data_IF_819690651979
#
_entry.id   IF_819690651979
#
_cell.length_a   1.000
_cell.length_b   1.000
_cell.length_c   1.000
_cell.angle_alpha   90.00
_cell.angle_beta   90.00
_cell.angle_gamma   90.00
#
_symmetry.space_group_name_H-M   'P 1'
#
loop_
_entity.id
_entity.type
_entity.pdbx_description
1 polymer ?
#
# COMPACT_ATOMS: atom_id res chain seq x y z
N UNK A 1 -15.35 -4.31 8.74
CA UNK A 1 -14.21 -5.29 8.88
C UNK A 1 -14.42 -5.28 7.34
N UNK A 2 -12.65 -5.03 7.00
CA UNK A 2 -11.98 -4.73 5.67
C UNK A 2 -11.21 -6.16 5.58
N UNK A 3 -12.51 -7.16 4.40
CA UNK A 3 -12.62 -8.66 3.96
C UNK A 3 -10.96 -8.64 2.71
N UNK A 4 -10.09 -8.39 3.40
CA UNK A 4 -8.87 -8.74 2.70
C UNK A 4 -8.24 -10.13 2.21
N UNK A 5 -9.05 -10.43 1.58
CA UNK A 5 -9.09 -11.96 0.78
C UNK A 5 -8.00 -11.79 -0.24
N UNK A 6 -6.78 -12.06 0.25
CA UNK A 6 -5.54 -12.84 -0.76
C UNK A 6 -6.24 -13.88 -1.78
N UNK A 7 -6.94 -13.64 -2.76
CA UNK A 7 -7.16 -15.01 -3.73
C UNK A 7 -5.63 -15.45 -4.53
N UNK A 8 -5.25 -16.23 -4.85
CA UNK A 8 -4.09 -16.93 -5.24
C UNK A 8 -3.35 -16.06 -6.32
N UNK A 9 -4.14 -15.19 -7.23
CA UNK A 9 -3.63 -14.29 -8.23
C UNK A 9 -3.96 -12.94 -7.88
N UNK A 10 -5.28 -12.62 -6.98
CA UNK A 10 -5.49 -11.31 -6.95
C UNK A 10 -6.06 -10.43 -5.84
N UNK A 11 -5.31 -9.71 -5.60
CA UNK A 11 -6.16 -9.07 -4.11
C UNK A 11 -7.06 -8.20 -4.20
N UNK A 12 -8.30 -8.95 -3.97
CA UNK A 12 -9.95 -7.50 -3.94
C UNK A 12 -9.63 -6.43 -2.58
N UNK A 13 -9.76 -5.58 -3.62
CA UNK A 13 -9.76 -4.77 -2.00
C UNK A 13 -11.27 -4.01 -2.25
N UNK A 14 -11.72 -3.74 -1.12
CA UNK A 14 -13.00 -3.08 -0.65
C UNK A 14 -13.15 -1.56 -1.10
N UNK A 15 -14.14 -1.65 -1.42
CA UNK A 15 -14.31 0.23 -1.92
C UNK A 15 -13.86 1.21 -1.56
N UNK A 16 -13.23 1.54 -0.26
CA UNK A 16 -12.90 2.41 0.05
C UNK A 16 -11.67 2.19 0.73
N UNK A 17 -10.83 1.26 0.30
CA UNK A 17 -9.33 0.77 0.41
C UNK A 17 -8.87 1.06 -1.35
N UNK A 18 -7.34 2.03 -0.85
CA UNK A 18 -6.52 1.85 -1.79
C UNK A 18 -5.37 0.91 -1.75
N UNK A 19 -4.52 0.46 -2.51
CA UNK A 19 -3.41 -0.28 -2.44
C UNK A 19 -2.72 0.95 -3.21
N UNK A 20 -1.40 1.35 -2.53
CA UNK A 20 -0.58 2.00 -2.90
C UNK A 20 1.06 1.41 -3.20
N UNK A 21 0.97 1.39 -4.79
CA UNK A 21 2.49 0.50 -5.17
C UNK A 21 3.90 0.94 -5.12
N UNK A 22 4.55 0.64 -5.10
CA UNK A 22 5.71 1.65 -4.20
C UNK A 22 7.26 0.36 -4.92
N UNK A 23 8.65 1.13 -5.54
CA UNK A 23 9.51 0.16 -5.60
C UNK A 23 10.12 -0.58 -4.12
N UNK A 24 10.40 -1.47 -4.25
CA UNK A 24 11.04 -1.85 -2.84
C UNK A 24 12.31 -1.05 -2.23
N UNK A 25 13.07 -0.71 -3.18
CA UNK A 25 13.36 -0.05 -2.86
C UNK A 25 13.31 1.48 -2.31
N UNK A 26 12.07 1.59 -1.83
CA UNK A 26 11.70 2.72 -1.16
C UNK A 26 10.94 2.00 0.30
N UNK A 27 10.34 0.99 -0.07
CA UNK A 27 9.31 -0.04 0.72
C UNK A 27 9.89 0.10 2.57
N UNK A 28 10.76 0.09 2.48
CA UNK A 28 11.77 -0.34 4.09
C UNK A 28 11.30 1.22 5.08
N UNK A 29 12.01 2.34 4.05
CA UNK A 29 11.81 3.49 4.07
C UNK A 29 11.02 3.98 4.50
N UNK A 30 9.92 3.94 3.49
CA UNK A 30 8.18 4.47 3.71
C UNK A 30 7.45 3.73 4.91
N UNK A 31 7.73 2.08 5.19
CA UNK A 31 7.27 1.66 6.23
C UNK A 31 7.73 2.42 7.49
N UNK A 32 9.22 2.54 7.86
CA UNK A 32 9.81 3.20 8.97
C UNK A 32 9.01 4.61 9.14
N UNK A 33 8.89 5.66 8.34
CA UNK A 33 8.09 7.01 8.15
C UNK A 33 6.61 6.66 8.30
N UNK A 34 6.03 5.49 7.84
CA UNK A 34 4.41 5.52 8.29
C UNK A 34 4.58 4.88 10.08
N UNK A 35 5.18 4.09 10.65
CA UNK A 35 5.38 3.72 12.31
C UNK A 35 5.55 5.02 12.97
N UNK A 36 5.91 6.50 12.34
CA UNK A 36 5.56 7.43 13.45
C UNK A 36 4.69 8.49 13.13
N UNK A 37 3.59 8.21 11.77
CA UNK A 37 2.81 8.97 11.46
C UNK A 37 1.60 8.41 12.40
N UNK A 38 1.29 6.98 12.41
CA UNK A 38 0.18 6.21 13.16
C UNK A 38 -0.03 4.99 12.93
N UNK A 39 -0.96 3.89 12.47
CA UNK A 39 -1.24 2.45 12.33
C UNK A 39 -0.42 2.19 10.88
N UNK A 40 0.86 1.57 10.81
CA UNK A 40 1.33 0.89 9.61
C UNK A 40 0.48 1.20 8.78
N UNK A 41 -0.45 -0.21 9.28
CA UNK A 41 -1.36 -0.29 7.96
C UNK A 41 -0.89 -1.87 7.33
N UNK A 42 -1.57 -2.40 6.61
CA UNK A 42 -1.24 -3.80 6.04
C UNK A 42 -0.12 -3.71 4.98
N UNK A 43 0.80 -4.19 4.84
CA UNK A 43 1.95 -4.26 3.62
C UNK A 43 1.84 -5.50 2.70
N UNK A 44 1.82 -5.82 1.95
CA UNK A 44 1.85 -6.81 1.13
C UNK A 44 3.44 -6.43 0.15
N UNK A 45 4.51 -7.92 -0.21
CA UNK A 45 5.21 -7.78 -1.03
C UNK A 45 4.94 -9.12 -2.43
N UNK A 46 5.04 -8.21 -3.55
CA UNK A 46 4.72 -8.40 -4.38
C UNK A 46 6.13 -8.91 -5.23
N UNK A 47 6.66 -10.34 -5.60
CA UNK A 47 8.04 -10.81 -5.89
C UNK A 47 7.34 -10.23 -7.55
N UNK A 48 8.65 -10.48 -8.13
CA UNK A 48 8.89 -9.90 -9.59
C UNK A 48 10.00 -9.67 -9.91
N UNK A 49 10.18 -8.98 -11.69
CA UNK A 49 11.24 -8.84 -11.99
C UNK A 49 11.72 -7.56 -11.23
N UNK A 50 10.93 -6.85 -10.48
CA UNK A 50 11.17 -5.95 -9.67
C UNK A 50 10.64 -5.93 -8.60
N UNK A 51 10.95 -6.48 -7.36
CA UNK A 51 10.09 -6.80 -6.16
C UNK A 51 9.44 -5.12 -5.73
N UNK A 52 8.25 -5.23 -5.69
CA UNK A 52 7.32 -4.05 -5.45
C UNK A 52 6.78 -4.48 -3.97
N UNK A 53 6.20 -3.19 -3.03
CA UNK A 53 5.59 -2.94 -1.52
C UNK A 53 4.01 -2.32 -1.95
N UNK A 54 3.33 -3.07 -1.59
CA UNK A 54 1.84 -2.65 -1.66
C UNK A 54 1.72 -2.12 -0.30
N UNK A 55 1.28 -0.71 -0.41
CA UNK A 55 0.88 -0.11 1.24
C UNK A 55 -0.96 -0.24 1.32
N UNK A 56 -1.68 -0.78 2.24
CA UNK A 56 -3.15 -0.75 2.15
C UNK A 56 -3.20 0.93 2.56
N UNK A 57 -4.42 1.52 2.38
CA UNK A 57 -4.84 2.51 3.32
C UNK A 57 -6.22 3.01 2.39
N UNK A 58 -6.90 3.28 3.64
CA UNK A 58 -8.28 4.10 3.73
C UNK A 58 -8.46 5.45 2.18
N UNK A 59 -8.77 5.03 1.19
CA UNK A 59 -9.15 6.18 -0.15
C UNK A 59 -9.48 7.78 0.58
N UNK A 60 -8.69 8.76 0.65
CA UNK A 60 -9.58 9.92 1.01
C UNK A 60 -10.08 10.52 -0.20
N UNK A 61 -10.83 11.76 -0.26
CA UNK A 61 -11.69 12.24 -1.11
C UNK A 61 -10.97 13.09 -1.90
N UNK A 62 -10.03 13.57 -1.50
CA UNK A 62 -9.27 14.27 -2.16
C UNK A 62 -8.48 14.25 -3.75
N UNK A 63 -8.03 14.58 -4.42
CA UNK A 63 -8.06 14.27 -5.32
C UNK A 63 -6.59 14.04 -5.52
N UNK A 64 -5.41 13.16 -5.96
CA UNK A 64 -4.10 12.85 -5.52
C UNK A 64 -3.46 12.13 -7.01
N UNK A 65 -2.50 13.23 -7.60
CA UNK A 65 -1.30 12.83 -8.39
C UNK A 65 -0.24 11.78 -7.63
N UNK A 66 -0.32 10.42 -8.23
CA UNK A 66 0.78 9.76 -7.43
C UNK A 66 1.80 10.35 -7.91
N UNK A 67 3.17 10.18 -6.88
CA UNK A 67 4.66 9.99 -7.31
C UNK A 67 5.14 9.37 -8.57
N UNK A 68 6.09 9.79 -9.46
CA UNK A 68 7.14 8.78 -10.29
C UNK A 68 7.41 7.27 -9.73
N UNK A 69 6.95 6.75 -10.22
CA UNK A 69 7.38 4.83 -10.22
C UNK A 69 5.63 4.92 -9.03
N UNK A 70 5.21 5.31 -8.23
CA UNK A 70 4.15 5.04 -7.73
C UNK A 70 2.77 4.74 -8.40
N UNK A 71 1.97 3.94 -8.09
CA UNK A 71 0.54 3.41 -8.66
C UNK A 71 -0.45 3.14 -8.02
N UNK A 72 -1.32 3.94 -7.93
CA UNK A 72 -2.78 3.61 -6.94
C UNK A 72 -3.78 2.63 -7.62
N UNK A 73 -3.84 1.44 -6.84
CA UNK A 73 -4.42 0.48 -7.69
C UNK A 73 -5.74 1.27 -6.93
N UNK A 74 -6.89 0.36 -7.73
CA UNK A 74 -8.07 0.50 -6.66
C UNK A 74 -9.36 -0.78 -6.95
N UNK A 75 -10.17 -1.07 -6.28
CA UNK A 75 -10.80 -2.40 -6.95
C UNK A 75 -10.26 -3.80 -6.65
N UNK A 76 -8.90 -3.87 -7.22
CA UNK A 76 -8.27 -5.14 -7.55
C UNK A 76 -7.11 -4.93 -7.62
N UNK A 77 -5.80 -5.86 -7.45
CA UNK A 77 -4.43 -5.64 -7.60
C UNK A 77 -3.96 -7.36 -7.80
N UNK A 78 -3.17 -7.15 -8.80
CA UNK A 78 -2.22 -8.86 -9.50
C UNK A 78 -1.45 -8.75 -8.29
N UNK A 79 -1.84 -10.49 -7.40
CA UNK A 79 -1.19 -10.38 -6.34
C UNK A 79 -0.72 -11.84 -6.15
N UNK A 80 0.01 -12.29 -7.91
CA UNK A 80 0.58 -13.97 -7.96
C UNK A 80 1.68 -14.03 -6.99
N UNK A 81 1.62 -14.75 -5.84
CA UNK A 81 3.09 -15.10 -5.51
C UNK A 81 2.84 -14.02 -4.32
N UNK A 82 1.70 -13.15 -4.14
CA UNK A 82 2.56 -12.00 -2.89
C UNK A 82 2.09 -12.38 -1.37
N UNK A 83 3.55 -11.87 -0.74
CA UNK A 83 2.82 -12.25 0.54
C UNK A 83 2.72 -11.20 1.39
N UNK A 84 1.71 -11.28 2.63
CA UNK A 84 2.18 -10.16 3.81
C UNK A 84 3.74 -10.20 4.63
N UNK A 85 3.21 -8.88 4.63
CA UNK A 85 4.96 -8.45 5.43
C UNK A 85 4.28 -7.97 6.95
N UNK A 86 3.21 -7.11 6.57
CA UNK A 86 2.10 -6.26 7.72
C UNK A 86 0.79 -6.85 7.41
N UNK A 87 0.31 -7.78 8.32
CA UNK A 87 -0.80 -8.83 8.10
C UNK A 87 -1.99 -7.74 8.36
N UNK A 88 -2.89 -7.44 7.48
CA UNK A 88 -4.42 -6.88 8.13
C UNK A 88 -4.75 -6.98 9.31
N UNK A 89 -4.50 -5.45 10.02
CA UNK A 89 -5.08 -5.66 11.07
C UNK A 89 -6.52 -4.28 10.71
N UNK A 90 -7.20 -3.85 12.43
CA UNK A 90 -8.25 -3.52 12.12
C UNK A 90 -8.95 -1.84 11.63
N UNK A 91 -7.31 -0.88 11.48
CA UNK A 91 -7.33 0.08 11.30
C UNK A 91 -6.04 0.17 10.02
N UNK A 92 -6.75 0.83 9.14
CA UNK A 92 -6.14 1.49 7.74
C UNK A 92 -5.27 3.05 8.07
N UNK A 93 -4.50 3.20 7.57
CA UNK A 93 -4.28 4.94 7.84
C UNK A 93 -4.50 5.36 6.46
N UNK A 94 -5.01 6.51 6.52
CA UNK A 94 -4.90 6.98 5.00
C UNK A 94 -4.12 7.16 3.92
N UNK A 95 -4.39 7.55 2.76
CA UNK A 95 -3.72 7.64 1.40
C UNK A 95 -2.62 8.92 1.29
N UNK A 96 -3.10 9.55 2.28
CA UNK A 96 -2.57 11.08 2.45
C UNK A 96 -1.74 11.09 3.03
N UNK A 97 -1.75 10.09 4.24
CA UNK A 97 -0.24 9.71 5.30
C UNK A 97 0.83 9.01 4.70
N UNK A 98 0.75 8.23 3.89
CA UNK A 98 1.17 7.52 2.70
C UNK A 98 1.77 8.30 1.57
N UNK A 99 1.19 9.14 1.91
CA UNK A 99 1.83 9.70 0.35
C UNK A 99 2.95 10.82 1.09
N UNK A 100 2.67 11.74 2.68
CA UNK A 100 3.45 12.32 3.08
C UNK A 100 4.80 11.16 3.17
N UNK A 101 4.81 10.13 3.70
CA UNK A 101 5.64 9.19 3.65
C UNK A 101 6.68 9.33 2.70
N UNK A 102 6.23 8.73 1.63
CA UNK A 102 6.83 8.37 0.15
C UNK A 102 7.84 9.67 0.08
N UNK A 103 6.70 10.65 -0.23
CA UNK A 103 7.03 12.44 0.17
C UNK A 103 8.66 12.56 0.27
N UNK A 104 8.44 12.62 1.41
CA UNK A 104 10.07 12.32 2.49
C UNK A 104 11.01 11.27 2.43
N UNK A 105 11.08 10.58 1.71
CA UNK A 105 11.94 9.55 0.92
C UNK A 105 12.23 10.16 -0.57
N UNK A 106 10.98 10.67 -0.95
CA UNK A 106 11.62 10.93 -2.76
C UNK A 106 10.97 12.60 -2.76
N UNK A 107 11.62 13.18 -2.57
CA UNK A 107 10.61 14.63 -2.44
C UNK A 107 10.41 15.37 -4.14
#
# INVERSE_FOLDING_TARGET
MANLSLDSDELLLPRDVVAVDVPASWGGEVSHQLTFAGPLGPILALPGRRTRWLFLARWDTRPHTPPPDVRYWRDRVPAPTAHWVVRPGDALPLVSVIRCAIRTVRP
#
